data_IF_514889547469
#
_entry.id   IF_514889547469
#
_cell.length_a   1.000
_cell.length_b   1.000
_cell.length_c   1.000
_cell.angle_alpha   90.00
_cell.angle_beta   90.00
_cell.angle_gamma   90.00
#
_symmetry.space_group_name_H-M   'P 1'
#
loop_
_entity.id
_entity.type
_entity.pdbx_description
1 polymer ?
#
# COMPACT_ATOMS: atom_id res chain seq x y z
N UNK A 1 -10.48 -11.30 -3.40
CA UNK A 1 -9.74 -10.21 -3.38
C UNK A 1 -8.81 -9.42 -4.48
N UNK A 2 -8.38 -8.08 -4.32
CA UNK A 2 -7.62 -8.09 -5.67
C UNK A 2 -6.45 -7.25 -5.21
N UNK A 3 -5.61 -7.92 -6.16
CA UNK A 3 -4.48 -6.40 -6.56
C UNK A 3 -4.48 -5.50 -7.37
N UNK A 4 -5.65 -4.90 -8.01
CA UNK A 4 -6.56 -3.43 -7.96
C UNK A 4 -6.55 -3.18 -6.61
N UNK A 5 -6.90 -3.59 -5.94
CA UNK A 5 -7.67 -2.74 -4.77
C UNK A 5 -6.31 -2.48 -4.17
N UNK A 6 -5.21 -3.51 -3.71
CA UNK A 6 -3.89 -3.23 -3.12
C UNK A 6 -3.43 -1.98 -4.12
N UNK A 7 -3.67 -1.81 -4.94
CA UNK A 7 -2.76 -0.74 -5.90
C UNK A 7 -3.25 0.66 -5.45
N UNK A 8 -4.98 0.70 -5.48
CA UNK A 8 -5.95 1.73 -5.09
C UNK A 8 -5.59 2.04 -3.49
N UNK A 9 -5.22 1.23 -2.70
CA UNK A 9 -4.59 1.39 -1.61
C UNK A 9 -3.30 2.24 -1.44
N UNK A 10 -2.45 1.68 -2.25
CA UNK A 10 -0.95 2.40 -2.47
C UNK A 10 -0.83 3.59 -2.71
N UNK A 11 -1.82 3.86 -4.02
CA UNK A 11 -2.05 5.28 -4.71
C UNK A 11 -2.56 6.12 -3.19
N UNK A 12 -3.39 5.80 -2.61
CA UNK A 12 -4.41 6.27 -1.75
C UNK A 12 -3.08 7.11 -0.47
N UNK A 13 -2.52 6.02 -0.38
CA UNK A 13 -1.46 6.21 1.03
C UNK A 13 -0.68 7.00 0.58
N UNK A 14 -0.30 7.20 -0.59
CA UNK A 14 0.75 8.36 -1.44
C UNK A 14 0.52 9.99 -1.16
N UNK A 15 -1.47 9.57 -2.00
CA UNK A 15 -1.99 10.90 -2.12
C UNK A 15 -2.11 11.54 -0.71
N UNK A 16 -2.45 10.96 0.44
CA UNK A 16 -3.07 11.00 2.03
C UNK A 16 -1.87 11.31 2.91
N UNK A 17 -1.10 12.12 2.77
CA UNK A 17 0.24 12.51 3.80
C UNK A 17 0.00 12.33 5.09
N UNK A 18 -1.91 12.66 5.47
CA UNK A 18 -2.05 12.58 7.16
C UNK A 18 -1.62 11.14 7.35
N UNK A 19 -2.40 9.94 6.56
CA UNK A 19 -2.96 8.81 6.54
C UNK A 19 -1.49 8.19 6.14
N UNK A 20 -0.31 8.71 5.72
CA UNK A 20 0.99 7.69 5.71
C UNK A 20 1.28 8.43 6.72
N UNK A 21 1.49 9.63 7.56
CA UNK A 21 1.83 10.09 8.70
C UNK A 21 1.59 9.40 10.14
N UNK A 22 0.29 8.71 9.97
CA UNK A 22 -0.95 8.22 10.65
C UNK A 22 0.03 6.58 11.27
N UNK A 23 0.51 5.81 9.93
CA UNK A 23 0.61 4.58 9.84
C UNK A 23 2.24 4.55 10.63
N UNK A 24 2.69 5.80 10.18
CA UNK A 24 4.56 5.69 10.40
C UNK A 24 4.53 6.39 11.76
N UNK A 25 3.23 7.11 12.57
CA UNK A 25 3.52 7.31 13.91
C UNK A 25 2.92 5.77 14.72
N UNK A 26 2.65 4.89 14.21
CA UNK A 26 2.71 3.84 15.08
C UNK A 26 4.31 2.80 15.50
N UNK A 27 4.09 3.24 16.68
CA UNK A 27 5.41 3.10 17.39
C UNK A 27 5.94 1.91 17.22
N UNK A 28 5.46 0.65 16.21
CA UNK A 28 5.96 -0.36 16.18
C UNK A 28 5.70 -0.61 14.53
N UNK A 29 6.55 -1.12 13.49
CA UNK A 29 6.44 -0.94 12.30
C UNK A 29 5.62 -2.17 12.18
N UNK A 30 4.49 -1.59 11.55
CA UNK A 30 3.01 -2.12 10.93
C UNK A 30 3.69 -3.48 10.15
N UNK A 31 2.75 -4.25 10.88
CA UNK A 31 3.14 -5.76 9.87
C UNK A 31 2.05 -5.60 8.74
N UNK A 32 2.49 -6.10 7.95
CA UNK A 32 1.69 -6.61 6.66
C UNK A 32 0.14 -6.46 6.93
N UNK A 33 -0.36 -7.36 7.53
CA UNK A 33 -1.81 -7.47 8.29
C UNK A 33 -2.53 -6.44 8.75
N UNK A 34 -1.74 -5.44 9.46
CA UNK A 34 -2.50 -4.89 10.10
C UNK A 34 -2.68 -3.26 9.01
N UNK A 35 -1.82 -3.38 7.69
CA UNK A 35 -1.86 -2.42 6.83
C UNK A 35 -3.00 -3.39 6.00
N UNK A 36 -3.23 -3.74 5.60
CA UNK A 36 -4.42 -4.74 5.40
C UNK A 36 -5.72 -4.56 6.08
N UNK A 37 -5.67 -4.57 7.01
CA UNK A 37 -6.64 -4.37 8.23
C UNK A 37 -7.03 -2.78 7.75
N UNK A 38 -6.57 -1.71 7.81
CA UNK A 38 -6.48 -0.39 7.40
C UNK A 38 -7.02 -0.28 5.86
N UNK A 39 -6.71 -1.03 5.21
CA UNK A 39 -7.25 -1.23 3.91
C UNK A 39 -8.41 -1.71 3.99
N UNK A 40 -9.23 -2.43 4.55
CA UNK A 40 -10.49 -3.04 4.79
C UNK A 40 -11.37 -2.07 5.34
N UNK A 41 -10.39 -1.07 6.51
CA UNK A 41 -11.72 0.10 7.05
C UNK A 41 -11.69 1.14 6.03
N UNK A 42 -11.13 1.18 4.99
CA UNK A 42 -11.48 2.16 4.12
C UNK A 42 -12.02 1.46 2.56
N UNK A 43 -12.68 0.54 3.01
CA UNK A 43 -13.69 -0.22 1.72
C UNK A 43 -13.20 -0.90 0.73
N UNK A 44 -11.40 -1.39 0.57
CA UNK A 44 -10.64 -1.91 0.14
C UNK A 44 -10.26 -3.06 0.64
N UNK A 45 -10.53 -4.10 0.05
CA UNK A 45 -10.33 -5.70 0.72
C UNK A 45 -9.28 -6.05 -0.82
N UNK A 46 -7.86 -6.57 -0.18
CA UNK A 46 -6.81 -7.56 -0.47
C UNK A 46 -6.34 -7.72 0.36
N UNK A 47 -5.28 -8.72 -0.08
CA UNK A 47 -4.65 -9.84 0.55
C UNK A 47 -2.57 -9.65 0.72
N UNK A 48 -2.26 -9.39 1.73
CA UNK A 48 -1.07 -9.30 2.15
C UNK A 48 0.16 -9.80 1.12
N UNK A 49 -0.49 -10.90 0.19
CA UNK A 49 0.30 -10.96 -0.94
C UNK A 49 -0.09 -10.23 -1.93
N UNK A 50 -1.36 -9.88 -2.19
CA UNK A 50 -2.04 -8.94 -3.08
C UNK A 50 -1.38 -7.87 -3.04
N UNK A 51 -1.03 -7.10 -2.11
CA UNK A 51 -0.28 -5.86 -1.22
C UNK A 51 0.99 -6.20 -1.81
N UNK A 52 1.82 -7.03 -1.28
CA UNK A 52 3.21 -7.49 -2.19
C UNK A 52 3.33 -7.36 -3.81
N UNK A 53 2.18 -7.91 -4.26
CA UNK A 53 2.47 -8.04 -5.89
C UNK A 53 1.78 -6.67 -6.19
N UNK A 54 1.23 -5.56 -5.88
CA UNK A 54 1.16 -4.59 -6.38
C UNK A 54 2.32 -3.64 -5.77
N UNK A 55 2.93 -3.59 -4.68
CA UNK A 55 3.77 -3.02 -4.33
C UNK A 55 5.27 -3.51 -5.08
N UNK A 56 5.34 -4.77 -6.15
CA UNK A 56 6.19 -4.97 -6.29
C UNK A 56 6.46 -4.56 -8.38
N UNK A 57 4.91 -4.52 -8.53
CA UNK A 57 4.85 -3.75 -9.95
C UNK A 57 5.03 -2.35 -9.70
N UNK A 58 4.59 -1.51 -8.87
CA UNK A 58 4.55 -0.03 -8.44
C UNK A 58 6.14 0.14 -8.85
N UNK A 59 7.11 -0.68 -7.90
CA UNK A 59 8.50 -0.41 -7.99
C UNK A 59 9.09 -0.51 -9.41
N UNK A 60 8.40 -1.59 -9.53
CA UNK A 60 9.12 -1.63 -11.69
C UNK A 60 8.74 -0.66 -12.50
N UNK A 61 7.57 -0.16 -12.13
CA UNK A 61 7.10 1.04 -12.74
C UNK A 61 7.98 2.25 -12.69
N UNK A 62 8.05 2.24 -11.11
CA UNK A 62 8.83 3.97 -10.67
C UNK A 62 10.48 3.51 -11.31
N UNK A 63 11.24 2.02 -11.55
CA UNK A 63 12.72 1.83 -11.85
C UNK A 63 12.56 2.24 -13.54
N UNK A 64 11.39 2.10 -14.41
CA UNK A 64 10.97 2.35 -15.70
C UNK A 64 11.50 4.17 -15.52
N UNK A 65 10.86 4.37 -14.83
CA UNK A 65 10.81 5.95 -15.20
C UNK A 65 12.41 6.97 -14.22
N UNK A 66 13.19 6.28 -13.93
CA UNK A 66 14.52 6.67 -13.63
C UNK A 66 15.83 6.01 -14.19
N UNK A 67 15.53 5.40 -14.68
CA UNK A 67 16.76 4.44 -15.54
C UNK A 67 16.02 4.76 -17.25
N UNK A 68 16.43 6.36 -17.71
CA UNK A 68 16.46 6.62 -19.00
C UNK A 68 17.33 7.40 -18.84
#
# INVERSE_FOLDING_TARGET
>A
MSVQAAFEWIQQLRADEALTRHILALTVPPDLEHVVQLGAQMGLMFTVDELGAAHKHDWQMRWLLHHD
#
